data_IF_792524108204
#
_entry.id   IF_792524108204
#
_cell.length_a   1.000
_cell.length_b   1.000
_cell.length_c   1.000
_cell.angle_alpha   90.00
_cell.angle_beta   90.00
_cell.angle_gamma   90.00
#
_symmetry.space_group_name_H-M   'P 1'
#
loop_
_entity.id
_entity.type
_entity.pdbx_description
1 polymer ?
#
# COMPACT_ATOMS: atom_id res chain seq x y z
N UNK A 1 -5.51 -28.79 -21.02
CA UNK A 1 -5.50 -30.15 -20.55
C UNK A 1 -5.99 -29.54 -19.04
N UNK A 2 -6.95 -30.80 -18.27
CA UNK A 2 -7.49 -30.01 -17.07
C UNK A 2 -6.58 -30.32 -15.59
N UNK A 3 -6.47 -29.42 -15.23
CA UNK A 3 -5.56 -29.45 -13.45
C UNK A 3 -7.08 -29.28 -12.88
N UNK A 4 -6.38 -30.34 -11.76
CA UNK A 4 -7.18 -30.22 -10.49
C UNK A 4 -7.00 -29.48 -9.53
N UNK A 5 -7.25 -29.00 -8.67
CA UNK A 5 -7.09 -28.24 -7.84
C UNK A 5 -7.69 -28.90 -6.13
N UNK A 6 -6.89 -29.76 -5.21
CA UNK A 6 -7.62 -30.38 -3.95
C UNK A 6 -7.07 -29.45 -2.65
N UNK A 7 -7.75 -29.46 -1.82
CA UNK A 7 -7.15 -28.78 -0.51
C UNK A 7 -6.79 -29.99 0.18
N UNK A 8 -5.57 -30.18 0.68
CA UNK A 8 -5.20 -31.01 2.03
C UNK A 8 -5.04 -30.11 3.23
N UNK A 9 -4.93 -30.71 4.18
CA UNK A 9 -4.25 -30.59 5.98
C UNK A 9 -2.85 -29.96 5.83
N UNK A 10 -2.68 -29.15 6.85
CA UNK A 10 -1.43 -28.85 6.81
C UNK A 10 -1.23 -27.41 6.82
N UNK A 11 0.24 -26.78 7.27
CA UNK A 11 0.76 -25.55 7.63
C UNK A 11 1.08 -25.13 6.04
N UNK A 12 0.91 -23.58 5.99
CA UNK A 12 0.96 -22.44 5.02
C UNK A 12 2.89 -22.47 4.93
N UNK A 13 2.84 -22.33 3.75
CA UNK A 13 4.69 -21.91 3.42
C UNK A 13 5.13 -20.49 4.78
N UNK A 14 5.64 -20.72 4.72
CA UNK A 14 6.28 -19.88 5.84
C UNK A 14 7.36 -18.58 4.84
N UNK A 15 7.40 -17.40 4.94
CA UNK A 15 8.06 -16.20 4.02
C UNK A 15 7.08 -15.08 4.19
N UNK A 16 7.24 -14.34 2.92
CA UNK A 16 6.79 -13.11 3.00
C UNK A 16 6.75 -12.83 1.01
N UNK A 17 5.59 -12.22 0.95
CA UNK A 17 5.28 -11.88 -0.29
C UNK A 17 5.38 -10.10 -0.64
N UNK A 18 6.28 -10.23 -1.67
CA UNK A 18 6.64 -8.50 -1.89
C UNK A 18 6.47 -7.72 -2.80
N UNK A 19 5.73 -7.21 -3.19
CA UNK A 19 5.66 -6.70 -4.68
C UNK A 19 6.97 -5.48 -4.65
N UNK A 20 7.53 -5.58 -6.01
CA UNK A 20 8.58 -4.92 -6.64
C UNK A 20 7.78 -4.08 -7.76
N UNK A 21 7.63 -2.76 -7.45
CA UNK A 21 6.79 -1.65 -8.15
C UNK A 21 7.75 -1.40 -9.17
N UNK A 22 8.97 -0.96 -9.33
CA UNK A 22 9.51 -1.29 -10.40
C UNK A 22 9.56 -1.94 -11.40
N UNK A 23 9.60 -3.38 -11.07
CA UNK A 23 9.05 -4.44 -11.87
C UNK A 23 8.18 -5.00 -12.02
N UNK A 24 7.01 -4.80 -11.57
CA UNK A 24 5.67 -4.15 -11.24
C UNK A 24 5.46 -6.19 -11.35
N UNK A 25 5.65 -6.67 -9.90
CA UNK A 25 6.37 -7.87 -10.13
C UNK A 25 6.02 -8.66 -8.40
N UNK A 26 5.44 -9.66 -8.25
CA UNK A 26 5.53 -10.38 -7.04
C UNK A 26 6.74 -10.78 -6.69
N UNK A 27 7.13 -10.78 -5.27
CA UNK A 27 8.34 -12.07 -5.09
C UNK A 27 7.86 -12.60 -3.52
N UNK A 28 7.95 -13.81 -3.58
CA UNK A 28 7.81 -14.44 -2.89
C UNK A 28 9.62 -14.63 -1.93
N UNK A 29 9.59 -14.57 -0.71
CA UNK A 29 10.30 -14.95 0.04
C UNK A 29 10.48 -15.61 1.46
N UNK A 30 11.83 -16.40 1.16
CA UNK A 30 12.01 -17.87 2.08
C UNK A 30 11.22 -19.28 1.40
N UNK A 31 11.30 -19.08 0.10
CA UNK A 31 10.77 -20.63 -0.56
C UNK A 31 12.15 -21.27 -0.26
N UNK A 32 12.92 -21.13 -0.69
CA UNK A 32 14.21 -21.88 -0.28
C UNK A 32 13.82 -22.97 0.59
N UNK A 33 13.72 -22.26 2.18
CA UNK A 33 13.20 -23.61 3.13
C UNK A 33 12.34 -24.00 2.73
N UNK A 34 10.96 -23.45 2.21
CA UNK A 34 9.97 -24.18 1.74
C UNK A 34 10.05 -25.78 0.70
N UNK A 35 9.57 -26.64 1.02
CA UNK A 35 9.61 -27.90 0.50
C UNK A 35 10.19 -29.32 1.06
N UNK A 36 9.37 -30.31 0.38
CA UNK A 36 9.45 -31.50 1.04
C UNK A 36 11.20 -32.00 0.63
N UNK A 37 11.54 -32.65 0.80
CA UNK A 37 12.84 -33.46 0.54
C UNK A 37 12.64 -34.05 -0.83
N UNK A 38 11.48 -34.22 -1.41
CA UNK A 38 11.46 -34.89 -2.89
C UNK A 38 10.89 -33.61 -3.76
N UNK A 39 10.51 -32.53 -3.24
CA UNK A 39 10.58 -31.75 -3.93
C UNK A 39 11.38 -30.52 -4.27
N UNK A 40 12.59 -30.67 -3.01
CA UNK A 40 14.07 -30.37 -3.55
C UNK A 40 14.75 -31.10 -4.33
N UNK A 41 14.49 -32.16 -4.21
CA UNK A 41 15.60 -33.38 -5.40
C UNK A 41 14.94 -32.95 -6.65
N UNK A 42 13.48 -33.17 -7.03
CA UNK A 42 12.77 -32.77 -8.34
C UNK A 42 12.75 -31.31 -8.61
N UNK A 43 12.55 -30.72 -7.99
CA UNK A 43 12.46 -29.17 -8.20
C UNK A 43 10.67 -28.62 -8.32
N UNK A 44 10.79 -27.76 -9.13
CA UNK A 44 9.46 -27.23 -8.93
C UNK A 44 9.12 -26.85 -10.48
N UNK A 45 7.41 -27.05 -10.81
CA UNK A 45 6.89 -26.46 -11.92
C UNK A 45 6.42 -25.54 -11.75
N UNK A 46 5.59 -24.50 -12.86
CA UNK A 46 5.02 -23.43 -12.47
C UNK A 46 3.73 -23.54 -13.17
N UNK A 47 2.14 -22.75 -12.97
CA UNK A 47 1.13 -23.08 -13.37
C UNK A 47 1.57 -21.52 -13.79
N UNK A 48 0.84 -20.98 -15.28
CA UNK A 48 0.68 -19.47 -15.07
C UNK A 48 -0.91 -19.02 -15.13
N UNK A 49 -0.64 -18.00 -14.80
CA UNK A 49 -2.57 -17.40 -15.14
C UNK A 49 -1.53 -15.53 -15.36
N UNK A 50 -2.14 -15.86 -16.93
CA UNK A 50 -0.97 -15.26 -17.56
C UNK A 50 -0.04 -14.77 -17.12
N UNK A 51 0.96 -14.07 -16.56
CA UNK A 51 2.33 -13.82 -16.39
C UNK A 51 2.67 -14.01 -14.43
N UNK A 52 1.85 -14.48 -13.79
CA UNK A 52 1.87 -14.61 -12.28
C UNK A 52 2.36 -16.39 -12.45
N UNK A 53 2.85 -16.05 -11.88
CA UNK A 53 3.00 -18.03 -11.33
C UNK A 53 2.86 -18.09 -10.25
N UNK A 54 2.34 -19.16 -10.33
CA UNK A 54 2.43 -20.71 -8.82
C UNK A 54 3.33 -21.82 -9.21
N UNK A 55 4.24 -21.60 -8.19
CA UNK A 55 5.14 -22.70 -7.94
C UNK A 55 4.53 -24.17 -7.15
N UNK A 56 4.64 -25.14 -7.70
CA UNK A 56 4.03 -26.15 -7.96
C UNK A 56 5.44 -27.50 -7.65
N UNK A 57 5.26 -28.25 -6.27
CA UNK A 57 6.72 -29.35 -6.58
C UNK A 57 5.90 -30.43 -7.42
N UNK A 58 6.87 -30.70 -8.04
CA UNK A 58 7.05 -31.73 -9.00
C UNK A 58 6.75 -33.19 -8.59
N UNK A 59 6.90 -33.60 -7.52
CA UNK A 59 6.95 -34.71 -7.27
C UNK A 59 5.51 -35.16 -6.26
N UNK A 60 5.05 -33.93 -5.32
CA UNK A 60 4.24 -33.78 -4.12
C UNK A 60 2.93 -33.15 -5.21
N UNK A 61 2.90 -32.70 -5.87
CA UNK A 61 2.03 -31.47 -6.46
C UNK A 61 1.62 -30.37 -6.13
N UNK A 62 2.40 -30.32 -4.97
CA UNK A 62 1.93 -29.52 -3.96
C UNK A 62 2.16 -27.77 -4.06
N UNK A 63 1.31 -26.72 -4.85
CA UNK A 63 1.36 -25.90 -4.85
C UNK A 63 2.10 -24.67 -3.32
N UNK A 64 3.22 -24.03 -3.67
CA UNK A 64 4.47 -23.86 -2.61
C UNK A 64 3.79 -21.83 -2.18
N UNK A 65 3.90 -21.07 -3.21
CA UNK A 65 4.00 -19.42 -3.40
C UNK A 65 3.15 -19.16 -4.88
N UNK A 66 3.00 -17.70 -4.89
CA UNK A 66 3.24 -17.18 -5.80
C UNK A 66 4.37 -16.32 -6.40
N UNK A 67 4.33 -16.08 -7.77
CA UNK A 67 5.98 -14.91 -7.65
C UNK A 67 5.06 -14.72 -9.34
N UNK A 68 5.87 -13.49 -9.96
CA UNK A 68 6.08 -13.24 -11.48
C UNK A 68 5.47 -12.08 -11.46
N UNK A 69 6.01 -11.18 -12.97
CA UNK A 69 5.50 -10.06 -13.40
C UNK A 69 4.17 -10.28 -13.20
N UNK A 70 3.45 -9.22 -13.26
CA UNK A 70 2.02 -8.69 -12.68
C UNK A 70 1.29 -7.67 -13.79
N UNK A 71 0.56 -7.33 -14.51
CA UNK A 71 0.43 -5.89 -14.93
C UNK A 71 0.47 -4.85 -14.59
N UNK A 72 1.11 -3.74 -15.38
CA UNK A 72 1.19 -2.58 -14.53
C UNK A 72 0.26 -1.94 -13.43
N UNK A 73 0.57 -1.48 -12.43
CA UNK A 73 -0.64 -1.50 -11.64
C UNK A 73 -2.14 -0.70 -12.23
N UNK A 74 -1.60 0.34 -12.90
CA UNK A 74 -2.48 1.42 -13.25
C UNK A 74 -3.36 0.74 -14.09
N UNK A 75 -3.40 -0.85 -14.56
CA UNK A 75 -4.47 -1.57 -15.34
C UNK A 75 -5.57 -2.31 -14.21
N UNK A 76 -5.10 -2.58 -13.15
CA UNK A 76 -5.76 -2.87 -11.74
C UNK A 76 -6.94 -2.10 -11.03
N UNK A 77 -8.24 -2.47 -11.61
CA UNK A 77 -9.83 -1.58 -10.65
C UNK A 77 -9.44 -1.84 -9.66
N UNK A 78 -9.52 -0.18 -8.47
CA UNK A 78 -10.00 -0.30 -7.05
C UNK A 78 -11.11 -1.04 -7.06
N UNK A 79 -11.44 -1.76 -6.06
CA UNK A 79 -11.92 -2.30 -5.08
C UNK A 79 -12.26 -2.96 -3.59
N UNK A 80 -13.07 -2.95 -2.77
CA UNK A 80 -12.75 -3.84 -1.43
C UNK A 80 -13.03 -5.50 -1.85
N UNK A 81 -11.56 -5.64 -2.26
CA UNK A 81 -11.48 -7.18 -2.34
C UNK A 81 -10.52 -7.80 -1.20
N UNK A 82 -11.33 -8.47 -0.50
CA UNK A 82 -10.59 -9.08 0.78
C UNK A 82 -11.22 -11.08 0.58
N UNK A 83 -10.19 -11.63 0.78
CA UNK A 83 -10.30 -12.90 0.90
C UNK A 83 -12.09 -13.14 2.23
N UNK A 84 -12.79 -14.31 1.53
CA UNK A 84 -13.28 -14.84 2.88
C UNK A 84 -12.67 -15.46 3.96
N UNK A 85 -13.05 -15.53 5.27
CA UNK A 85 -11.90 -16.25 6.23
C UNK A 85 -11.14 -17.78 5.93
N UNK A 86 -9.61 -16.84 5.33
CA UNK A 86 -8.91 -18.06 5.07
C UNK A 86 -8.87 -19.18 5.98
N UNK A 87 -8.75 -20.47 5.48
CA UNK A 87 -8.18 -21.77 6.40
C UNK A 87 -7.14 -22.08 6.20
N UNK A 88 -5.91 -22.19 7.27
CA UNK A 88 -4.24 -22.56 6.91
C UNK A 88 -4.67 -23.90 6.02
N UNK A 89 -4.04 -24.01 5.05
CA UNK A 89 -3.87 -25.79 4.65
C UNK A 89 -2.39 -25.53 3.23
N UNK A 90 -2.91 -26.79 2.39
CA UNK A 90 -1.92 -26.70 1.55
C UNK A 90 -3.25 -27.00 0.10
N UNK A 91 -2.07 -26.94 -0.91
CA UNK A 91 -3.24 -27.32 -2.34
C UNK A 91 -2.28 -28.64 -3.04
N UNK A 92 -2.80 -29.10 -3.14
CA UNK A 92 -2.16 -30.16 -4.40
C UNK A 92 -2.73 -29.87 -5.89
N UNK A 93 -2.18 -30.16 -6.51
CA UNK A 93 -2.92 -29.80 -8.13
C UNK A 93 -2.54 -31.19 -8.67
N UNK A 94 -3.65 -31.45 -9.37
CA UNK A 94 -3.48 -33.21 -9.85
C UNK A 94 -4.06 -33.38 -11.29
N UNK A 95 -3.84 -33.96 -12.30
CA UNK A 95 -4.29 -34.41 -13.20
C UNK A 95 -3.35 -33.85 -14.35
N UNK A 96 -3.47 -33.91 -15.67
CA UNK A 96 -2.56 -33.41 -16.89
C UNK A 96 -1.32 -33.67 -17.06
N UNK A 97 -1.57 -35.06 -17.40
CA UNK A 97 0.05 -35.26 -17.23
C UNK A 97 1.53 -35.33 -16.44
N UNK A 98 2.53 -35.57 -16.85
CA UNK A 98 3.55 -35.43 -16.04
C UNK A 98 3.95 -33.96 -15.96
N UNK A 99 3.65 -33.38 -15.09
CA UNK A 99 4.41 -31.85 -14.16
C UNK A 99 6.11 -32.05 -14.32
N UNK A 100 6.85 -31.31 -15.28
CA UNK A 100 8.09 -31.43 -15.62
C UNK A 100 9.21 -30.18 -14.73
N UNK A 101 9.53 -30.56 -13.96
CA UNK A 101 10.67 -29.59 -13.49
C UNK A 101 11.04 -28.44 -14.56
N UNK A 102 11.12 -27.01 -13.97
CA UNK A 102 11.69 -25.88 -14.55
C UNK A 102 10.68 -25.45 -15.72
N UNK A 103 9.39 -26.33 -16.07
CA UNK A 103 8.26 -26.25 -16.79
C UNK A 103 7.22 -24.80 -16.25
N UNK A 104 6.94 -24.09 -17.20
CA UNK A 104 6.04 -23.53 -17.17
C UNK A 104 4.48 -23.71 -17.76
N UNK A 105 3.05 -24.35 -17.34
CA UNK A 105 2.51 -24.60 -18.04
C UNK A 105 1.59 -23.44 -17.94
N UNK A 106 0.32 -23.14 -18.99
CA UNK A 106 -0.44 -22.08 -18.86
C UNK A 106 -1.94 -22.76 -18.67
N UNK A 107 -1.87 -22.26 -17.46
CA UNK A 107 -3.63 -22.40 -16.21
C UNK A 107 -4.60 -21.48 -17.18
N UNK A 108 -4.52 -20.36 -17.12
CA UNK A 108 -5.06 -18.88 -17.85
C UNK A 108 -4.74 -18.53 -18.52
N UNK A 109 -4.75 -17.83 -19.62
CA UNK A 109 -3.96 -17.13 -20.69
C UNK A 109 -4.13 -15.67 -20.08
N UNK A 110 -3.22 -14.74 -20.52
CA UNK A 110 -3.46 -13.60 -20.12
C UNK A 110 -4.43 -12.67 -20.42
N UNK A 111 -4.72 -11.77 -19.80
CA UNK A 111 -6.50 -10.77 -19.20
C UNK A 111 -7.43 -11.81 -19.98
N UNK A 112 -7.70 -13.09 -19.31
CA UNK A 112 -8.56 -13.92 -18.48
C UNK A 112 -9.24 -13.45 -17.95
N UNK A 113 -8.67 -13.11 -16.54
CA UNK A 113 -8.25 -13.12 -15.32
C UNK A 113 -8.48 -11.59 -15.49
N UNK A 114 -9.35 -10.86 -14.04
CA UNK A 114 -9.58 -9.74 -13.83
C UNK A 114 -8.44 -9.27 -12.23
N UNK A 115 -7.81 -8.24 -12.69
CA UNK A 115 -7.10 -7.81 -11.49
C UNK A 115 -8.04 -6.93 -10.66
N UNK A 116 -8.27 -6.74 -9.43
CA UNK A 116 -8.78 -5.88 -8.37
C UNK A 116 -8.09 -5.69 -7.03
N UNK A 117 -7.97 -4.40 -6.84
CA UNK A 117 -7.27 -4.17 -5.32
C UNK A 117 -7.85 -3.16 -4.27
N UNK A 118 -7.51 -3.23 -3.12
CA UNK A 118 -8.11 -2.78 -1.85
C UNK A 118 -7.15 -1.77 -1.35
N UNK A 119 -6.92 -0.75 -1.90
CA UNK A 119 -5.42 0.36 -1.76
C UNK A 119 -5.85 0.43 0.02
N UNK A 120 -6.45 0.31 0.70
CA UNK A 120 -6.35 0.66 1.95
C UNK A 120 -5.68 -1.05 2.72
N UNK A 121 -6.06 -1.89 2.22
CA UNK A 121 -5.76 -3.34 3.04
C UNK A 121 -4.84 -4.08 2.73
N UNK A 122 -4.28 -3.66 1.49
CA UNK A 122 -3.07 -3.71 0.30
C UNK A 122 -3.44 -5.38 -0.20
N UNK A 123 -4.89 -5.29 -0.01
CA UNK A 123 -4.96 -6.72 -0.86
C UNK A 123 -5.23 -6.64 -2.42
N UNK A 124 -4.89 -7.52 -3.24
CA UNK A 124 -4.92 -7.38 -4.58
C UNK A 124 -5.45 -9.07 -4.93
N UNK A 125 -6.59 -8.87 -5.42
CA UNK A 125 -7.98 -10.04 -6.38
C UNK A 125 -7.29 -10.33 -7.35
N UNK A 126 -6.82 -11.57 -7.86
CA UNK A 126 -6.66 -11.97 -9.67
C UNK A 126 -7.67 -13.16 -9.14
N UNK A 127 -8.85 -13.01 -10.07
CA UNK A 127 -9.71 -13.49 -10.27
C UNK A 127 -10.14 -13.93 -11.82
N UNK A 128 -10.73 -14.99 -11.88
CA UNK A 128 -11.76 -15.74 -13.60
C UNK A 128 -13.03 -15.11 -13.08
N UNK A 129 -13.23 -14.25 -14.08
CA UNK A 129 -14.70 -13.30 -14.15
C UNK A 129 -15.92 -14.52 -14.34
N UNK A 130 -15.65 -15.24 -15.27
CA UNK A 130 -16.93 -16.28 -15.49
C UNK A 130 -16.57 -17.68 -14.52
N UNK A 131 -15.84 -17.71 -13.41
CA UNK A 131 -15.86 -18.70 -12.56
C UNK A 131 -16.76 -18.38 -11.72
N UNK A 132 -17.81 -20.09 -10.77
CA UNK A 132 -18.41 -20.04 -10.03
C UNK A 132 -17.18 -18.75 -8.73
N UNK A 133 -18.78 -18.69 -7.48
CA UNK A 133 -17.68 -18.11 -6.20
C UNK A 133 -16.64 -19.09 -5.44
N UNK A 134 -15.89 -18.73 -5.07
CA UNK A 134 -14.69 -19.82 -4.09
C UNK A 134 -15.75 -20.18 -2.99
N UNK A 135 -15.76 -21.69 -2.87
CA UNK A 135 -16.25 -22.76 -2.02
C UNK A 135 -15.07 -22.99 -1.02
N UNK A 136 -14.17 -22.70 -1.26
CA UNK A 136 -12.89 -23.14 -0.23
C UNK A 136 -11.59 -21.89 -0.28
N UNK A 137 -11.11 -21.48 0.64
CA UNK A 137 -10.74 -20.36 0.51
C UNK A 137 -9.51 -20.91 1.39
N UNK A 138 -7.94 -20.89 1.41
CA UNK A 138 -6.70 -21.77 1.69
C UNK A 138 -5.86 -20.49 1.29
N UNK A 139 -4.97 -20.53 2.62
CA UNK A 139 -3.82 -19.43 3.02
C UNK A 139 -2.76 -21.06 2.85
N UNK A 140 -2.14 -20.37 1.36
CA UNK A 140 -1.02 -21.39 1.19
C UNK A 140 0.70 -20.54 1.63
N UNK A 141 0.24 -19.95 1.49
CA UNK A 141 1.57 -19.27 2.29
C UNK A 141 1.39 -18.02 2.62
N UNK A 142 2.68 -17.34 3.29
CA UNK A 142 2.23 -15.84 3.71
C UNK A 142 1.99 -15.07 2.62
N UNK A 143 0.47 -14.36 2.83
CA UNK A 143 0.43 -13.34 1.92
C UNK A 143 -0.19 -14.04 0.52
N UNK A 144 -0.26 -15.58 0.32
CA UNK A 144 -1.05 -15.71 -0.55
C UNK A 144 -2.46 -16.99 -0.23
N UNK A 145 -3.45 -16.49 -0.62
CA UNK A 145 -4.43 -17.00 -0.41
C UNK A 145 -5.46 -17.68 -1.62
N UNK A 146 -6.01 -19.00 -2.11
CA UNK A 146 -6.47 -19.73 -2.78
C UNK A 146 -7.37 -19.76 -2.75
N UNK A 147 -8.73 -19.30 -4.32
CA UNK A 147 -10.01 -19.22 -3.96
C UNK A 147 -10.15 -20.85 -4.72
N UNK A 148 -11.01 -21.76 -4.39
CA UNK A 148 -11.17 -23.02 -5.13
C UNK A 148 -12.77 -23.20 -4.97
N UNK A 149 -13.36 -23.89 -6.33
CA UNK A 149 -14.50 -24.10 -6.34
C UNK A 149 -14.23 -24.90 -7.20
N UNK A 150 -15.45 -26.34 -7.20
CA UNK A 150 -15.63 -27.63 -7.80
C UNK A 150 -14.44 -28.23 -8.27
N UNK A 151 -12.97 -28.05 -7.47
CA UNK A 151 -11.78 -28.94 -7.87
C UNK A 151 -11.05 -27.38 -9.13
N UNK A 152 -11.28 -26.52 -9.41
CA UNK A 152 -10.83 -25.93 -9.96
C UNK A 152 -10.28 -24.28 -9.25
N UNK A 153 -9.04 -23.78 -9.57
CA UNK A 153 -8.65 -22.40 -9.34
C UNK A 153 -9.60 -21.45 -9.95
N UNK A 154 -10.15 -20.61 -8.99
CA UNK A 154 -10.79 -19.14 -9.38
C UNK A 154 -10.73 -18.28 -9.01
N UNK A 155 -9.74 -18.11 -7.83
CA UNK A 155 -9.52 -16.62 -7.40
C UNK A 155 -8.25 -16.90 -6.61
N UNK A 156 -7.02 -15.48 -6.64
CA UNK A 156 -6.00 -15.79 -6.07
C UNK A 156 -6.39 -14.18 -4.98
N UNK A 157 -5.95 -14.22 -3.76
CA UNK A 157 -5.60 -12.96 -3.31
C UNK A 157 -4.65 -13.28 -2.75
N UNK A 158 -3.51 -11.67 -2.85
CA UNK A 158 -2.33 -11.77 -2.79
C UNK A 158 -2.24 -10.47 -1.89
N UNK A 159 -1.21 -10.35 -0.81
CA UNK A 159 -0.99 -9.33 0.23
C UNK A 159 0.53 -9.07 0.35
N UNK A 160 0.97 -7.94 -0.54
CA UNK A 160 2.15 -8.22 -0.03
C UNK A 160 2.46 -7.50 1.24
N UNK A 161 3.93 -7.80 1.76
CA UNK A 161 3.85 -7.83 3.45
C UNK A 161 4.41 -5.71 3.38
N UNK A 162 4.64 -5.48 2.83
CA UNK A 162 5.13 -3.51 2.39
C UNK A 162 3.66 -3.06 1.62
N UNK A 163 2.91 -3.08 1.36
CA UNK A 163 1.92 -2.63 1.23
C UNK A 163 1.53 -1.11 1.35
N UNK A 164 2.05 0.12 -0.14
CA UNK A 164 1.60 1.47 0.21
C UNK A 164 2.87 2.27 0.73
N UNK A 165 4.19 1.78 1.14
CA UNK A 165 5.30 2.03 1.57
C UNK A 165 6.40 2.63 0.75
N UNK A 166 6.44 1.29 -0.53
CA UNK A 166 7.32 1.83 -1.94
C UNK A 166 6.86 2.29 -2.76
N UNK A 167 5.70 2.77 -3.04
CA UNK A 167 4.90 3.64 -3.73
C UNK A 167 5.21 4.87 -4.02
N UNK A 168 5.62 5.23 -2.78
CA UNK A 168 5.77 6.77 -2.50
C UNK A 168 7.35 6.84 -3.23
N UNK A 169 7.12 6.87 -4.49
CA UNK A 169 8.67 7.19 -5.11
C UNK A 169 8.62 9.03 -4.95
N UNK A 170 10.02 9.41 -4.02
CA UNK A 170 10.59 10.55 -3.69
C UNK A 170 10.33 11.83 -4.64
N UNK A 171 10.18 11.00 -5.70
CA UNK A 171 10.51 12.04 -6.95
C UNK A 171 9.18 12.35 -8.16
N UNK A 172 7.90 11.67 -7.56
CA UNK A 172 6.74 11.67 -8.15
C UNK A 172 6.09 12.40 -7.55
N UNK A 173 5.89 12.64 -6.05
CA UNK A 173 6.01 13.68 -5.23
C UNK A 173 5.83 15.13 -5.59
N UNK A 174 5.27 15.71 -6.84
CA UNK A 174 5.32 17.00 -7.38
C UNK A 174 5.03 17.99 -6.18
N UNK A 175 6.34 18.17 -5.34
CA UNK A 175 6.60 19.54 -4.85
C UNK A 175 6.62 20.58 -5.01
N UNK A 176 5.00 21.19 -5.02
CA UNK A 176 5.20 22.63 -5.47
C UNK A 176 5.58 23.32 -3.99
N UNK A 177 7.43 23.74 -4.08
CA UNK A 177 8.14 24.58 -3.38
C UNK A 177 7.51 25.50 -3.12
N UNK A 178 7.10 26.20 -1.54
CA UNK A 178 6.66 27.38 -1.48
C UNK A 178 7.42 27.91 -0.21
N UNK A 179 8.43 29.22 -0.19
CA UNK A 179 9.42 29.51 0.29
C UNK A 179 8.43 30.86 0.70
N UNK A 180 8.91 31.09 2.19
CA UNK A 180 8.62 31.64 3.57
C UNK A 180 9.14 32.67 3.18
N UNK A 181 9.29 34.74 3.87
CA UNK A 181 10.14 35.35 4.00
C UNK A 181 8.86 36.65 4.78
N UNK A 182 10.09 36.53 5.86
CA UNK A 182 9.09 37.34 6.90
C UNK A 182 8.90 38.71 6.62
N UNK A 183 7.62 38.70 6.41
CA UNK A 183 6.26 40.01 6.60
C UNK A 183 5.15 38.87 6.99
N UNK A 184 4.35 38.70 8.16
CA UNK A 184 3.68 38.32 8.32
C UNK A 184 2.39 37.48 7.25
N UNK A 185 2.61 36.66 6.86
CA UNK A 185 1.63 35.97 5.95
C UNK A 185 1.89 34.72 6.03
N UNK A 186 1.25 33.50 6.82
CA UNK A 186 1.14 32.20 6.72
C UNK A 186 -0.52 31.45 5.63
N UNK A 187 0.85 30.95 4.56
CA UNK A 187 -0.04 30.46 3.66
C UNK A 187 -0.21 28.37 3.58
N UNK A 188 -1.43 28.07 3.83
CA UNK A 188 -1.56 26.85 3.31
C UNK A 188 -2.18 26.64 2.45
N UNK A 189 -1.68 25.46 1.67
CA UNK A 189 -1.86 24.96 0.62
C UNK A 189 -2.14 23.09 0.23
N UNK A 190 -3.53 23.24 0.42
CA UNK A 190 -3.88 21.37 -0.08
C UNK A 190 -4.04 21.37 -1.49
N UNK A 191 -3.27 20.30 -1.74
CA UNK A 191 -3.19 19.16 -3.00
C UNK A 191 -4.12 18.72 -3.47
N UNK A 192 -4.81 18.89 -4.29
CA UNK A 192 -5.71 17.12 -4.67
C UNK A 192 -5.41 17.17 -6.40
N UNK A 193 -5.59 15.71 -6.29
CA UNK A 193 -5.21 15.29 -7.72
C UNK A 193 -6.84 15.35 -8.24
N UNK A 194 -6.26 15.39 -9.58
CA UNK A 194 -5.54 16.53 -10.25
C UNK A 194 -6.41 17.98 -10.44
N UNK A 195 -5.81 18.91 -10.64
CA UNK A 195 -6.26 20.04 -10.84
C UNK A 195 -6.79 21.29 -9.94
N UNK A 196 -7.36 20.96 -8.74
CA UNK A 196 -7.42 21.95 -7.82
C UNK A 196 -6.37 22.17 -6.54
N UNK A 197 -5.87 23.47 -6.19
CA UNK A 197 -4.97 24.24 -5.27
C UNK A 197 -6.10 24.33 -4.51
N UNK A 198 -5.94 24.72 -3.29
CA UNK A 198 -7.47 25.47 -2.45
C UNK A 198 -5.91 26.51 -1.30
N UNK A 199 -5.54 27.32 -1.43
CA UNK A 199 -5.06 27.94 -0.83
C UNK A 199 -5.13 29.35 0.27
N UNK A 200 -5.17 29.08 1.51
CA UNK A 200 -5.37 29.43 2.59
C UNK A 200 -4.21 30.96 2.95
N UNK A 201 -4.59 32.27 2.91
CA UNK A 201 -4.32 33.00 2.89
C UNK A 201 -4.59 33.61 4.87
N UNK A 202 -3.67 33.26 5.43
CA UNK A 202 -3.53 34.28 7.32
C UNK A 202 -2.45 35.30 6.90
N UNK A 203 -3.08 36.86 7.26
CA UNK A 203 -2.29 37.48 7.67
C UNK A 203 -2.47 38.47 9.04
N UNK A 204 -1.55 38.44 9.59
CA UNK A 204 -1.78 39.14 11.16
C UNK A 204 -2.20 40.46 11.19
N UNK A 205 -3.29 41.33 10.91
CA UNK A 205 -2.72 42.38 10.76
C UNK A 205 -2.73 43.30 12.43
N UNK A 206 -2.46 42.37 13.62
CA UNK A 206 -1.77 43.28 14.99
C UNK A 206 -0.75 44.27 14.69
N UNK A 207 -1.48 45.72 15.16
CA UNK A 207 -0.59 46.55 15.29
C UNK A 207 -0.15 46.85 16.68
N UNK A 208 1.54 46.57 16.88
CA UNK A 208 1.80 46.86 18.43
C UNK A 208 1.43 47.71 18.96
N UNK A 209 0.30 46.86 19.86
CA UNK A 209 0.11 47.74 20.89
C UNK A 209 0.51 47.16 22.63
N UNK A 210 1.26 47.32 23.20
CA UNK A 210 1.61 46.60 24.63
C UNK A 210 1.16 45.15 24.99
N UNK A 211 1.66 44.61 24.10
CA UNK A 211 2.26 43.58 24.61
C UNK A 211 3.43 42.89 24.88
N UNK A 212 3.77 41.98 26.15
CA UNK A 212 5.03 42.09 26.61
C UNK A 212 5.12 40.81 25.64
N UNK A 213 6.59 40.05 25.33
CA UNK A 213 6.80 39.46 23.90
C UNK A 213 6.60 37.92 24.13
N UNK A 214 6.52 37.61 25.17
CA UNK A 214 6.13 35.96 25.82
C UNK A 214 4.35 36.28 25.35
N UNK A 215 3.65 37.52 25.57
CA UNK A 215 2.17 36.98 25.68
C UNK A 215 1.71 37.23 23.81
N UNK A 216 1.96 38.30 23.35
CA UNK A 216 2.36 38.24 21.71
C UNK A 216 2.64 36.96 21.23
N UNK A 217 3.59 36.49 21.72
CA UNK A 217 4.32 34.86 21.39
C UNK A 217 2.99 33.76 21.26
N UNK A 218 2.76 33.91 22.64
CA UNK A 218 1.39 32.86 23.04
C UNK A 218 0.22 33.05 22.16
N UNK A 219 -0.21 34.54 21.98
CA UNK A 219 -1.31 34.90 21.46
C UNK A 219 -0.96 34.09 19.74
N UNK A 220 -0.17 34.52 19.17
CA UNK A 220 0.16 34.15 17.84
C UNK A 220 0.29 32.93 17.46
N UNK A 221 0.91 31.89 18.43
CA UNK A 221 0.72 30.40 18.58
C UNK A 221 -0.72 29.92 18.39
N UNK A 222 -1.84 30.38 19.62
CA UNK A 222 -3.11 30.16 19.60
C UNK A 222 -4.13 30.05 18.43
N UNK A 223 -3.61 31.56 18.07
CA UNK A 223 -3.73 31.97 16.65
C UNK A 223 -3.82 30.78 15.31
N UNK A 224 -2.30 30.54 15.20
CA UNK A 224 -2.26 29.61 14.59
C UNK A 224 -2.61 27.79 14.64
N UNK A 225 -2.77 27.65 15.89
CA UNK A 225 -3.43 26.57 16.48
C UNK A 225 -4.77 25.91 16.17
N UNK A 226 -5.74 27.36 15.93
CA UNK A 226 -7.25 27.64 15.37
C UNK A 226 -7.39 27.48 13.95
N UNK A 227 -6.46 28.56 13.23
CA UNK A 227 -6.17 28.50 12.05
C UNK A 227 -6.29 26.53 11.38
N UNK A 228 -5.06 26.12 12.17
CA UNK A 228 -5.08 24.85 11.50
C UNK A 228 -5.99 23.96 11.60
N UNK A 229 -7.11 23.78 13.47
CA UNK A 229 -8.07 23.29 13.34
C UNK A 229 -9.10 23.65 12.27
N UNK A 230 -9.14 24.86 11.87
CA UNK A 230 -10.17 24.99 10.98
C UNK A 230 -9.94 24.45 9.45
N UNK A 231 -8.72 24.49 9.20
CA UNK A 231 -8.30 23.76 8.29
C UNK A 231 -8.25 22.48 8.09
N UNK A 232 -8.36 21.50 9.10
CA UNK A 232 -8.78 20.22 8.77
C UNK A 232 -10.49 20.57 9.18
N UNK A 233 -11.19 20.71 9.76
CA UNK A 233 -12.26 20.59 9.96
C UNK A 233 -13.22 20.53 8.73
N UNK A 234 -12.15 21.84 7.98
CA UNK A 234 -13.19 22.51 6.33
C UNK A 234 -12.20 20.85 5.41
N UNK A 235 -10.84 20.66 5.36
CA UNK A 235 -10.30 19.17 4.49
C UNK A 235 -11.41 17.96 5.37
N UNK A 236 -11.76 17.39 6.30
CA UNK A 236 -12.96 16.54 6.66
C UNK A 236 -14.17 16.64 6.13
N UNK A 237 -14.70 18.10 5.93
CA UNK A 237 -16.12 18.61 5.71
C UNK A 237 -16.09 18.16 3.68
N UNK A 238 -15.08 17.86 2.88
CA UNK A 238 -15.15 17.50 1.93
C UNK A 238 -15.56 16.06 1.26
N UNK A 239 -16.52 15.54 1.13
CA UNK A 239 -16.32 13.92 1.08
C UNK A 239 -15.37 13.29 -0.32
N UNK A 240 -14.77 13.46 -0.73
CA UNK A 240 -13.84 13.36 -1.74
C UNK A 240 -12.35 13.39 -1.88
N UNK A 241 -11.80 13.53 -0.68
CA UNK A 241 -10.69 13.94 -0.09
C UNK A 241 -10.25 12.53 1.29
N UNK A 242 -9.87 11.68 0.44
CA UNK A 242 -9.69 10.44 1.24
C UNK A 242 -7.85 11.00 1.14
N UNK A 243 -7.47 10.83 1.79
CA UNK A 243 -5.14 11.02 1.79
C UNK A 243 -5.47 12.95 1.12
N UNK A 244 -6.04 13.74 1.66
CA UNK A 244 -5.16 15.30 1.68
C UNK A 244 -3.67 14.99 2.66
N UNK A 245 -3.36 15.66 2.79
CA UNK A 245 -1.72 16.65 3.95
C UNK A 245 -1.56 17.84 3.83
N UNK A 246 -2.00 18.48 4.98
CA UNK A 246 -1.22 19.48 4.83
C UNK A 246 0.13 19.53 5.67
N UNK A 247 0.81 20.40 4.06
CA UNK A 247 1.99 20.65 4.56
C UNK A 247 1.90 22.37 5.68
N UNK A 248 2.86 22.15 6.61
CA UNK A 248 3.20 23.50 7.59
C UNK A 248 4.85 23.23 7.50
N UNK A 249 5.20 24.29 6.71
CA UNK A 249 6.53 25.06 6.59
C UNK A 249 6.40 25.97 7.95
N UNK A 250 7.23 26.05 8.96
CA UNK A 250 7.80 27.10 9.81
C UNK A 250 9.52 27.25 9.64
N UNK A 251 9.43 28.67 9.33
CA UNK A 251 10.55 29.29 9.59
C UNK A 251 11.09 30.42 10.52
N UNK A 252 11.77 30.03 11.54
CA UNK A 252 12.26 30.47 12.40
C UNK A 252 12.93 31.61 12.52
N UNK A 253 12.84 32.84 13.35
CA UNK A 253 13.71 33.83 13.44
C UNK A 253 14.97 33.90 14.39
N UNK A 254 14.65 32.51 15.69
CA UNK A 254 15.25 33.05 16.16
C UNK A 254 16.25 31.29 16.27
N UNK A 255 17.24 31.39 16.82
CA UNK A 255 18.64 30.34 16.57
C UNK A 255 17.74 28.81 16.70
N UNK A 256 18.25 27.61 16.34
CA UNK A 256 17.36 26.73 16.60
C UNK A 256 16.90 25.93 18.35
N UNK A 257 18.25 26.35 18.59
CA UNK A 257 18.49 25.74 19.94
C UNK A 257 17.54 26.43 20.89
N UNK A 258 16.76 27.13 20.62
CA UNK A 258 15.42 27.82 21.47
C UNK A 258 14.25 27.70 20.74
N UNK A 259 14.19 27.12 19.93
CA UNK A 259 12.97 26.43 19.42
C UNK A 259 12.32 25.22 19.99
N UNK A 260 11.32 25.72 21.49
CA UNK A 260 10.39 25.21 21.97
C UNK A 260 9.26 25.35 21.00
N UNK A 261 8.56 24.70 20.30
CA UNK A 261 7.53 24.13 19.89
C UNK A 261 6.52 24.40 21.28
N UNK A 262 5.32 24.89 21.27
CA UNK A 262 4.38 24.79 22.25
C UNK A 262 3.86 23.93 21.97
N UNK A 263 3.40 22.65 23.14
CA UNK A 263 2.75 21.46 23.41
C UNK A 263 1.97 21.04 22.63
N UNK A 264 1.05 22.57 22.86
CA UNK A 264 -0.64 22.87 21.95
C UNK A 264 -0.47 22.51 20.62
N UNK A 265 0.76 23.52 19.81
CA UNK A 265 0.74 23.06 18.40
C UNK A 265 1.67 21.77 18.07
N UNK A 266 2.29 21.29 18.38
CA UNK A 266 2.61 19.94 18.17
C UNK A 266 1.92 19.05 18.66
N UNK A 267 1.17 18.77 19.47
CA UNK A 267 -0.27 17.90 19.82
C UNK A 267 -1.20 18.02 18.35
N UNK A 268 -1.08 19.69 18.06
CA UNK A 268 -2.67 19.42 16.74
C UNK A 268 -1.58 19.33 15.75
N UNK A 269 0.05 19.21 15.22
CA UNK A 269 0.51 18.83 14.09
C UNK A 269 0.35 17.07 14.32
N UNK A 270 0.52 16.91 15.35
CA UNK A 270 0.50 14.95 15.72
C UNK A 270 -1.06 14.33 15.26
N UNK A 271 -2.25 14.94 15.61
CA UNK A 271 -3.21 15.07 14.76
C UNK A 271 -4.12 14.66 13.68
N UNK A 272 -3.23 16.33 13.17
CA UNK A 272 -3.68 15.82 11.81
C UNK A 272 -2.19 15.23 10.59
N UNK A 273 -2.81 14.33 10.02
CA UNK A 273 -1.32 13.58 9.29
C UNK A 273 -0.74 14.24 8.36
N UNK A 274 -0.04 14.74 9.31
CA UNK A 274 0.98 16.12 8.61
C UNK A 274 2.65 15.87 8.30
N UNK A 275 3.00 16.20 7.50
CA UNK A 275 4.51 16.05 7.53
C UNK A 275 4.85 17.53 7.88
N UNK A 276 5.58 17.80 9.03
CA UNK A 276 6.37 19.22 9.73
C UNK A 276 7.53 19.37 8.28
N UNK A 277 7.77 20.23 7.51
CA UNK A 277 9.26 20.38 7.02
C UNK A 277 9.44 21.83 7.82
N UNK A 278 10.39 21.36 8.59
CA UNK A 278 11.26 22.74 9.67
C UNK A 278 12.79 22.93 8.19
N UNK A 279 12.44 24.40 7.52
CA UNK A 279 13.57 24.71 6.79
C UNK A 279 14.12 25.74 7.07
N UNK A 280 15.28 25.23 7.33
CA UNK A 280 16.78 26.23 7.91
C UNK A 280 17.73 26.99 6.69
N UNK A 281 17.41 27.48 6.25
CA UNK A 281 17.82 28.80 6.00
C UNK A 281 18.49 30.12 6.86
N UNK A 282 19.62 29.58 7.26
CA UNK A 282 20.79 30.47 7.46
C UNK A 282 21.18 31.82 6.83
N UNK A 283 20.60 32.45 6.80
CA UNK A 283 21.10 34.05 6.66
C UNK A 283 21.88 34.69 7.11
#
# INVERSE_FOLDING_TARGET
>A
MTMLFERLQGAPVDGALVYDAPANSFVFQGWRAAGTDDDRATGLAALTIGTLQLHVGVASGRVYFVDGYHEVRSRWSSAVVRPPEPRPGVVRVHGGGEVLSGVGYTFAPGGAWLTSVDEVSGWVLVADPSGPPAQDVVLVAAGTVLGLAEGRLVALWLRPSAWGEADADPSDVRWSRVSLSLTTRLRAQVARPPGLSVAFDWTNGVASRGFDSSDLLDHQLDEAARFLVTCRDEIDSVPAVTNACLLVSVTPRVPQDSLLFPRALLRELARIRCELILDTHLG
#
